data_IF_078712120209
#
_entry.id   IF_078712120209
#
_cell.length_a   1.000
_cell.length_b   1.000
_cell.length_c   1.000
_cell.angle_alpha   90.00
_cell.angle_beta   90.00
_cell.angle_gamma   90.00
#
_symmetry.space_group_name_H-M   'P 1'
#
loop_
_entity.id
_entity.type
_entity.pdbx_description
1 polymer ?
#
# COMPACT_ATOMS: atom_id res chain seq x y z
N UNK A 1 100.38 43.03 37.68
CA UNK A 1 99.91 41.91 38.89
C UNK A 1 98.52 41.48 38.28
N UNK A 2 98.61 40.35 38.40
CA UNK A 2 98.15 39.14 38.05
C UNK A 2 96.55 38.77 36.95
N UNK A 3 95.90 38.15 36.06
CA UNK A 3 96.23 36.50 35.94
C UNK A 3 95.81 36.26 34.53
N UNK A 4 96.76 35.83 33.70
CA UNK A 4 96.50 34.75 33.01
C UNK A 4 95.89 33.35 33.46
N UNK A 5 95.57 32.61 32.76
CA UNK A 5 94.72 32.13 31.38
C UNK A 5 93.49 30.55 31.08
N UNK A 6 93.58 30.47 30.02
CA UNK A 6 93.40 29.18 29.32
C UNK A 6 92.66 29.27 28.00
N UNK A 7 93.37 29.31 27.54
CA UNK A 7 92.98 28.71 25.99
C UNK A 7 93.29 26.73 26.01
N UNK A 8 93.35 26.12 25.29
CA UNK A 8 92.84 25.83 23.81
C UNK A 8 92.78 24.07 23.51
N UNK A 9 91.82 23.69 22.49
CA UNK A 9 92.50 22.55 21.94
C UNK A 9 92.10 20.80 22.10
N UNK A 10 91.63 19.76 21.47
CA UNK A 10 92.08 19.91 20.09
C UNK A 10 90.88 18.69 19.37
N UNK A 11 90.11 18.96 18.11
CA UNK A 11 91.10 18.91 16.85
C UNK A 11 90.96 17.32 16.34
N UNK A 12 90.70 16.76 15.46
CA UNK A 12 90.78 16.05 14.48
C UNK A 12 89.70 14.58 14.37
N UNK A 13 89.33 13.75 13.32
CA UNK A 13 89.71 13.98 11.69
C UNK A 13 88.48 13.39 11.17
N UNK A 14 88.50 13.65 10.06
CA UNK A 14 87.91 13.21 8.44
C UNK A 14 87.37 12.04 8.01
N UNK A 15 86.02 11.74 7.55
CA UNK A 15 85.76 11.83 6.08
C UNK A 15 86.16 10.80 5.34
N UNK A 16 85.01 10.03 4.62
CA UNK A 16 85.13 9.71 3.01
C UNK A 16 83.74 9.00 2.35
N UNK A 17 83.15 9.65 1.47
CA UNK A 17 82.28 8.53 0.23
C UNK A 17 80.96 7.73 0.53
N UNK A 18 80.34 8.05 0.36
CA UNK A 18 79.61 8.48 -1.06
C UNK A 18 79.48 7.15 -1.74
N UNK A 19 78.78 7.05 -2.27
CA UNK A 19 78.00 5.81 -3.58
C UNK A 19 76.90 6.22 -4.04
N UNK A 20 76.96 7.13 -4.75
CA UNK A 20 75.78 7.51 -6.09
C UNK A 20 74.34 6.65 -5.89
N UNK A 21 73.26 7.58 -5.92
CA UNK A 21 72.33 7.78 -7.20
C UNK A 21 72.54 6.69 -7.90
N UNK A 22 71.41 5.76 -8.31
CA UNK A 22 70.79 5.30 -9.64
C UNK A 22 69.29 4.74 -9.11
N UNK A 23 68.25 5.11 -10.00
CA UNK A 23 66.91 5.03 -9.90
C UNK A 23 65.83 4.81 -8.89
N UNK A 24 65.47 6.58 -9.10
CA UNK A 24 63.77 6.47 -9.18
C UNK A 24 63.78 5.61 -10.53
N UNK A 25 62.30 4.54 -10.09
CA UNK A 25 61.12 4.44 -10.50
C UNK A 25 60.88 2.68 -9.79
N UNK A 26 59.85 2.64 -9.62
CA UNK A 26 58.60 2.07 -8.97
C UNK A 26 59.51 0.67 -7.89
N UNK A 27 58.43 1.03 -6.72
CA UNK A 27 58.29 0.04 -5.92
C UNK A 27 56.71 1.29 -4.77
N UNK A 28 55.65 2.27 -5.58
CA UNK A 28 54.43 1.77 -5.14
C UNK A 28 53.90 0.36 -5.01
N UNK A 29 54.04 -0.43 -3.75
CA UNK A 29 53.41 -1.42 -3.48
C UNK A 29 52.20 -1.05 -3.50
N UNK A 30 51.40 -0.58 -4.27
CA UNK A 30 50.05 -1.47 -4.46
C UNK A 30 49.67 -2.56 -3.76
N UNK A 31 49.09 -2.62 -2.61
CA UNK A 31 48.68 -3.76 -2.20
C UNK A 31 47.37 -4.01 -3.37
N UNK A 32 47.95 -4.40 -3.99
CA UNK A 32 46.58 -5.15 -4.87
C UNK A 32 46.48 -6.00 -3.97
N UNK A 33 45.34 -5.66 -2.79
CA UNK A 33 43.98 -6.58 -2.41
C UNK A 33 43.57 -7.35 -3.84
N UNK A 34 43.17 -8.63 -3.64
CA UNK A 34 42.68 -9.41 -4.42
C UNK A 34 40.92 -9.45 -4.05
N UNK A 35 40.40 -8.89 -5.37
CA UNK A 35 38.96 -9.12 -5.06
C UNK A 35 38.42 -9.73 -4.35
N UNK A 36 39.09 -10.81 -4.03
CA UNK A 36 38.72 -12.62 -2.63
C UNK A 36 38.93 -11.82 -1.88
N UNK A 37 39.55 -10.88 -1.29
CA UNK A 37 40.09 -10.69 0.11
C UNK A 37 38.89 -9.98 0.65
N UNK A 38 38.07 -9.41 0.12
CA UNK A 38 37.01 -8.65 0.66
C UNK A 38 35.62 -9.64 0.81
N UNK A 39 35.34 -10.00 1.88
CA UNK A 39 34.14 -10.08 2.08
C UNK A 39 33.14 -9.60 1.23
N UNK A 40 31.73 -10.67 0.76
CA UNK A 40 31.08 -9.58 0.07
C UNK A 40 30.34 -9.47 1.40
N UNK A 41 30.66 -8.91 2.55
CA UNK A 41 30.02 -7.91 2.91
C UNK A 41 30.51 -6.56 3.39
N UNK A 42 31.58 -5.68 1.58
CA UNK A 42 31.53 -4.63 1.63
C UNK A 42 30.00 -4.13 1.64
N UNK A 43 29.73 -3.36 2.20
CA UNK A 43 28.78 -2.45 2.53
C UNK A 43 28.29 -2.18 0.75
N UNK A 44 27.20 -2.98 0.29
CA UNK A 44 25.88 -2.62 -0.63
C UNK A 44 25.60 -1.10 0.20
N UNK A 45 26.62 -0.55 0.35
CA UNK A 45 25.52 0.88 1.08
C UNK A 45 24.51 1.59 -0.01
N UNK A 46 23.95 0.97 -0.49
CA UNK A 46 22.92 1.23 -1.59
C UNK A 46 21.30 0.98 -1.24
N UNK A 47 20.50 2.23 -0.73
CA UNK A 47 19.49 2.51 0.09
C UNK A 47 18.60 1.38 -0.36
N UNK A 48 17.88 0.42 0.13
CA UNK A 48 17.04 -0.08 -0.61
C UNK A 48 16.02 0.19 -0.98
N UNK A 49 15.73 -0.67 -2.26
CA UNK A 49 14.15 0.35 -2.78
C UNK A 49 12.80 -0.58 -2.73
N UNK A 50 11.88 -0.16 -1.98
CA UNK A 50 10.43 -0.67 -1.59
C UNK A 50 9.58 -0.32 -2.74
N UNK A 51 8.86 -0.52 -3.62
CA UNK A 51 7.47 -0.14 -4.32
C UNK A 51 6.09 -1.02 -3.40
N UNK A 52 5.39 0.18 -2.84
CA UNK A 52 3.99 -0.02 -2.49
C UNK A 52 3.39 -0.06 -3.44
N UNK A 53 2.55 -1.62 -3.29
CA UNK A 53 1.61 -1.72 -4.68
C UNK A 53 0.27 -1.74 -3.59
N UNK A 54 -0.67 -0.78 -3.65
CA UNK A 54 -2.01 -0.29 -3.18
C UNK A 54 -3.23 -1.35 -4.30
N UNK A 55 -3.78 -1.79 -3.40
CA UNK A 55 -5.25 -2.31 -3.85
C UNK A 55 -5.79 -1.29 -4.18
N UNK A 56 -6.06 -0.85 -5.11
CA UNK A 56 -7.49 0.07 -5.27
C UNK A 56 -8.71 -0.15 -6.44
N UNK A 57 -8.82 -1.49 -6.16
CA UNK A 57 -10.65 -2.06 -7.14
C UNK A 57 -11.65 -1.72 -6.52
N UNK A 58 -12.29 -1.51 -7.21
CA UNK A 58 -13.69 -1.48 -7.04
C UNK A 58 -14.27 -2.57 -5.80
N UNK A 59 -13.66 -3.43 -5.46
CA UNK A 59 -13.93 -4.18 -4.05
C UNK A 59 -13.74 -3.26 -2.60
N UNK A 60 -12.49 -2.59 -3.19
CA UNK A 60 -12.29 -1.57 -1.79
C UNK A 60 -13.23 -0.68 -1.30
N UNK A 61 -14.29 -0.40 -1.82
CA UNK A 61 -15.35 0.29 -1.24
C UNK A 61 -16.33 -0.56 -0.56
N UNK A 62 -15.59 -2.11 0.18
CA UNK A 62 -16.97 -2.95 0.96
C UNK A 62 -16.43 -2.63 2.58
N UNK A 63 -17.26 -2.35 3.22
CA UNK A 63 -17.13 -1.98 4.58
C UNK A 63 -16.39 -3.02 5.44
N UNK A 64 -15.36 -3.21 6.23
CA UNK A 64 -14.84 -4.20 6.89
C UNK A 64 -15.93 -4.31 8.44
N UNK A 65 -16.12 -5.44 8.64
CA UNK A 65 -16.39 -5.87 10.10
C UNK A 65 -15.10 -5.44 11.37
N UNK A 66 -15.24 -3.82 11.55
CA UNK A 66 -14.85 -3.45 12.95
C UNK A 66 -15.20 -3.10 13.91
N UNK A 67 -14.61 -2.81 15.43
CA UNK A 67 -15.14 -2.81 16.57
C UNK A 67 -16.10 -1.49 16.46
N UNK A 68 -17.07 -1.37 16.68
CA UNK A 68 -17.54 -1.81 18.24
C UNK A 68 -18.85 -3.79 17.89
N UNK A 69 -18.63 -4.15 16.59
CA UNK A 69 -18.85 -5.36 16.38
C UNK A 69 -18.24 -6.73 16.90
N UNK A 70 -18.84 -7.92 17.42
CA UNK A 70 -18.49 -8.52 18.54
C UNK A 70 -18.73 -10.02 17.65
N UNK A 71 -18.03 -10.57 16.90
CA UNK A 71 -18.67 -11.93 16.40
C UNK A 71 -19.10 -12.73 17.48
N UNK A 72 -19.03 -12.45 19.29
CA UNK A 72 -19.53 -13.36 19.82
C UNK A 72 -20.44 -13.28 20.64
N UNK A 73 -20.94 -11.76 20.19
CA UNK A 73 -22.44 -11.22 20.89
C UNK A 73 -23.38 -11.55 20.20
N UNK A 74 -24.82 -11.27 21.05
CA UNK A 74 -25.91 -11.38 20.18
C UNK A 74 -26.30 -9.92 19.94
N UNK A 75 -26.79 -9.96 18.79
CA UNK A 75 -27.50 -8.65 18.21
C UNK A 75 -28.91 -9.23 17.96
N UNK A 76 -29.18 -10.26 17.38
CA UNK A 76 -31.03 -11.31 17.45
C UNK A 76 -30.75 -12.18 17.54
N UNK A 77 -31.14 -12.83 18.73
CA UNK A 77 -31.14 -14.46 19.35
C UNK A 77 -31.98 -15.04 17.92
N UNK A 78 -32.95 -14.12 17.32
CA UNK A 78 -33.86 -14.97 16.39
C UNK A 78 -34.69 -14.04 15.28
N UNK A 79 -34.86 -14.24 14.22
CA UNK A 79 -35.57 -13.78 13.19
C UNK A 79 -37.13 -14.51 13.21
N UNK A 80 -38.07 -13.24 13.68
CA UNK A 80 -39.56 -13.80 13.46
C UNK A 80 -40.01 -14.41 12.29
N UNK A 81 -40.85 -15.47 12.24
CA UNK A 81 -41.24 -16.10 11.02
C UNK A 81 -41.62 -15.13 10.06
N UNK A 82 -41.27 -15.46 8.50
CA UNK A 82 -42.07 -14.35 8.00
C UNK A 82 -41.06 -12.77 7.68
N UNK A 83 -40.49 -12.77 8.38
CA UNK A 83 -39.49 -11.51 8.69
C UNK A 83 -37.93 -11.73 8.31
N UNK A 84 -37.55 -13.23 7.95
CA UNK A 84 -36.32 -13.01 7.57
C UNK A 84 -35.85 -13.03 5.96
N UNK A 85 -35.23 -12.70 5.96
CA UNK A 85 -34.39 -12.19 4.58
C UNK A 85 -33.88 -13.65 3.94
N UNK A 86 -34.03 -13.98 3.13
CA UNK A 86 -33.53 -15.17 2.56
C UNK A 86 -31.99 -15.60 2.13
N UNK A 87 -30.92 -16.24 2.96
CA UNK A 87 -29.91 -16.20 2.68
C UNK A 87 -29.58 -17.00 1.60
N UNK A 88 -27.73 -16.79 1.30
CA UNK A 88 -27.69 -17.42 0.08
C UNK A 88 -27.52 -17.06 -1.13
N UNK A 89 -28.52 -15.50 -1.40
CA UNK A 89 -28.63 -14.98 -2.54
C UNK A 89 -27.64 -14.59 -3.27
N UNK A 90 -27.54 -14.53 -5.07
CA UNK A 90 -26.11 -14.35 -5.74
C UNK A 90 -26.17 -12.65 -5.64
N UNK A 91 -25.22 -12.15 -5.99
CA UNK A 91 -24.70 -11.19 -6.14
C UNK A 91 -25.85 -10.28 -7.17
N UNK A 92 -26.85 -10.97 -7.68
CA UNK A 92 -28.10 -9.46 -8.11
C UNK A 92 -29.01 -9.85 -7.55
N UNK A 93 -28.26 -10.26 -6.30
CA UNK A 93 -30.40 -9.84 -5.25
C UNK A 93 -29.07 -9.63 -3.65
N UNK A 94 -28.35 -8.88 -4.17
CA UNK A 94 -27.60 -8.05 -3.24
C UNK A 94 -28.69 -7.40 -1.84
N UNK A 95 -27.99 -7.28 -0.98
CA UNK A 95 -28.52 -6.33 0.58
C UNK A 95 -28.22 -5.10 -0.04
N UNK A 96 -28.73 -3.94 -0.29
CA UNK A 96 -27.58 -2.61 -0.22
C UNK A 96 -28.24 -1.73 0.48
N UNK A 97 -27.27 -1.19 1.11
CA UNK A 97 -27.97 -0.17 2.42
C UNK A 97 -28.70 1.28 1.29
N UNK A 98 -29.67 1.46 2.14
CA UNK A 98 -30.25 2.94 1.47
C UNK A 98 -30.12 3.77 2.48
N UNK A 99 -30.09 4.90 2.87
CA UNK A 99 -29.94 5.84 3.59
C UNK A 99 -30.96 7.17 3.67
N UNK A 100 -32.17 7.25 4.45
CA UNK A 100 -33.08 7.87 4.25
C UNK A 100 -33.64 8.79 5.27
N UNK A 101 -33.72 9.91 5.54
CA UNK A 101 -33.88 11.03 6.48
C UNK A 101 -32.80 10.60 7.71
N UNK A 102 -31.30 10.07 7.59
CA UNK A 102 -30.38 10.03 8.42
C UNK A 102 -30.89 8.88 9.20
N UNK A 103 -31.47 7.82 8.11
CA UNK A 103 -32.03 6.48 9.51
C UNK A 103 -31.49 5.36 7.98
N UNK A 104 -30.97 4.58 8.71
CA UNK A 104 -30.61 2.98 7.49
C UNK A 104 -32.14 2.30 7.03
N UNK A 105 -31.50 1.85 6.71
CA UNK A 105 -32.45 1.10 5.54
C UNK A 105 -32.22 0.12 4.94
N UNK A 106 -32.12 -1.53 4.23
CA UNK A 106 -31.85 -1.83 3.19
C UNK A 106 -33.36 -2.42 2.11
N UNK A 107 -31.80 -2.14 0.64
CA UNK A 107 -33.08 -2.54 -0.06
C UNK A 107 -32.78 -4.17 -0.31
N UNK A 108 -33.85 -4.78 -0.04
CA UNK A 108 -33.67 -6.82 -1.30
C UNK A 108 -34.79 -6.84 -2.33
N UNK A 109 -34.19 -7.32 -3.14
CA UNK A 109 -35.20 -8.05 -4.10
C UNK A 109 -36.20 -6.72 -4.83
N UNK A 110 -35.90 -5.29 -4.96
CA UNK A 110 -36.57 -4.21 -5.30
C UNK A 110 -37.19 -3.53 -4.00
N UNK A 111 -37.69 -4.17 -2.77
CA UNK A 111 -38.44 -3.57 -1.76
C UNK A 111 -37.24 -2.61 -0.80
N UNK A 112 -37.40 -1.74 -0.12
CA UNK A 112 -37.55 -1.40 1.03
C UNK A 112 -37.44 -2.04 2.57
N UNK A 113 -36.73 -1.88 3.07
CA UNK A 113 -37.15 -2.54 4.91
C UNK A 113 -35.85 -1.73 5.40
N UNK A 114 -36.55 -1.82 7.17
CA UNK A 114 -35.66 -1.83 8.13
C UNK A 114 -35.73 -2.73 8.99
N UNK A 115 -34.36 -2.70 9.90
CA UNK A 115 -34.26 -3.56 10.68
C UNK A 115 -35.41 -4.27 11.92
N UNK A 116 -35.43 -5.04 12.32
CA UNK A 116 -36.49 -4.90 13.54
C UNK A 116 -36.56 -4.36 14.52
N UNK A 117 -35.26 -4.12 14.79
CA UNK A 117 -35.05 -3.76 16.12
C UNK A 117 -35.05 -2.01 15.98
N UNK A 118 -35.31 -0.90 14.76
CA UNK A 118 -35.48 -0.14 14.09
C UNK A 118 -36.92 0.18 14.36
N UNK A 119 -37.78 1.02 15.26
CA UNK A 119 -39.50 1.17 15.08
C UNK A 119 -39.31 1.21 13.36
N UNK A 120 -41.03 1.57 12.83
CA UNK A 120 -41.03 1.89 11.78
C UNK A 120 -41.89 0.47 11.17
N UNK A 121 -42.37 0.88 9.68
CA UNK A 121 -42.65 -0.07 9.16
C UNK A 121 -42.30 -1.33 7.90
N UNK A 122 -42.16 -2.60 7.84
CA UNK A 122 -41.53 -2.77 6.67
C UNK A 122 -40.31 -3.99 7.37
N UNK A 123 -40.87 -4.02 8.65
CA UNK A 123 -39.33 -4.70 9.43
C UNK A 123 -39.03 -6.01 9.02
N UNK A 124 -37.56 -6.20 8.99
CA UNK A 124 -37.05 -7.94 8.69
C UNK A 124 -35.57 -8.01 9.27
N UNK A 125 -35.09 -9.13 9.10
CA UNK A 125 -33.71 -9.31 10.16
C UNK A 125 -33.14 -10.27 9.07
N UNK A 126 -32.30 -10.94 9.42
CA UNK A 126 -30.95 -11.89 9.08
C UNK A 126 -31.00 -12.94 9.40
N UNK A 127 -31.08 -14.12 8.97
CA UNK A 127 -30.46 -15.44 9.57
C UNK A 127 -28.90 -15.27 9.85
N UNK A 128 -29.02 -15.43 11.42
CA UNK A 128 -27.50 -15.22 11.82
C UNK A 128 -26.19 -15.90 11.32
N UNK A 129 -26.72 -17.42 10.98
CA UNK A 129 -26.14 -18.67 10.85
C UNK A 129 -25.87 -18.02 8.92
N UNK A 130 -26.53 -17.63 8.42
CA UNK A 130 -26.75 -17.12 6.78
C UNK A 130 -25.60 -16.15 6.18
N UNK A 131 -25.44 -16.41 4.96
CA UNK A 131 -24.04 -15.54 4.01
C UNK A 131 -25.19 -14.74 3.03
N UNK A 132 -24.65 -13.18 2.66
CA UNK A 132 -25.39 -12.34 2.47
C UNK A 132 -24.65 -11.56 1.43
N UNK A 133 -24.16 -11.20 -0.03
CA UNK A 133 -24.01 -10.54 -0.53
C UNK A 133 -24.43 -9.14 -0.62
N UNK A 134 -23.92 -8.29 0.06
CA UNK A 134 -24.57 -6.91 0.55
C UNK A 134 -23.30 -5.60 -0.12
N UNK A 135 -24.06 -4.48 -0.11
CA UNK A 135 -23.70 -3.20 -0.44
C UNK A 135 -24.10 -2.51 0.46
N UNK A 136 -22.60 -1.69 1.82
CA UNK A 136 -22.76 -1.51 3.02
C UNK A 136 -22.95 0.06 3.05
N UNK A 137 -22.04 0.81 1.75
CA UNK A 137 -21.44 2.16 1.51
C UNK A 137 -22.43 2.69 0.82
N UNK A 138 -22.78 3.98 1.08
CA UNK A 138 -24.29 4.54 0.12
C UNK A 138 -23.97 5.99 -0.15
N UNK A 139 -22.27 5.31 -1.29
CA UNK A 139 -21.74 6.62 -1.92
C UNK A 139 -22.37 7.31 -3.29
N UNK A 140 -23.70 6.94 -3.14
CA UNK A 140 -24.72 7.96 -4.25
C UNK A 140 -25.84 7.89 -3.41
N UNK A 141 -25.68 9.36 -2.70
CA UNK A 141 -26.55 10.13 -1.81
C UNK A 141 -27.48 8.80 -0.73
N UNK A 142 -26.46 8.16 -0.20
CA UNK A 142 -27.18 6.68 0.98
C UNK A 142 -27.82 5.28 -0.10
N UNK A 143 -27.23 5.81 -0.76
CA UNK A 143 -27.42 4.41 -1.34
C UNK A 143 -26.24 3.84 -2.09
N UNK A 144 -25.98 2.48 -2.40
CA UNK A 144 -24.66 2.18 -3.19
C UNK A 144 -24.48 2.61 -4.72
N UNK A 145 -23.57 2.58 -5.54
CA UNK A 145 -22.92 2.76 -6.80
C UNK A 145 -22.69 1.41 -7.37
N UNK A 146 -22.38 1.95 -8.42
CA UNK A 146 -22.05 0.39 -9.63
C UNK A 146 -20.64 -0.63 -8.98
N UNK A 147 -20.27 -0.41 -7.74
CA UNK A 147 -18.97 -1.22 -6.69
C UNK A 147 -19.88 -2.49 -6.91
N UNK A 148 -18.99 -3.64 -6.49
CA UNK A 148 -19.81 -5.35 -6.51
C UNK A 148 -20.02 -5.50 -5.02
N UNK A 149 -21.05 -6.34 -4.65
CA UNK A 149 -20.93 -6.31 -3.51
C UNK A 149 -20.20 -7.57 -3.15
N UNK A 150 -19.97 -7.76 -1.48
CA UNK A 150 -19.18 -8.97 -0.82
C UNK A 150 -19.91 -9.43 -0.06
N UNK A 151 -19.75 -10.46 0.17
CA UNK A 151 -20.02 -11.45 1.13
C UNK A 151 -19.87 -11.23 2.99
N UNK A 152 -21.15 -11.29 3.57
CA UNK A 152 -21.38 -10.87 4.97
C UNK A 152 -21.92 -11.92 5.78
N UNK A 153 -21.74 -12.21 6.85
CA UNK A 153 -22.90 -12.56 7.72
C UNK A 153 -23.79 -12.15 8.33
N UNK A 154 -25.15 -12.79 8.15
CA UNK A 154 -26.49 -12.21 9.21
C UNK A 154 -26.27 -11.69 10.12
N UNK A 155 -25.45 -12.29 11.17
CA UNK A 155 -24.81 -11.71 12.50
C UNK A 155 -24.48 -10.39 12.02
N UNK A 156 -23.41 -10.07 11.53
CA UNK A 156 -22.54 -8.98 11.20
C UNK A 156 -23.73 -8.11 10.60
N UNK A 157 -24.82 -8.22 9.62
CA UNK A 157 -25.71 -7.39 8.76
C UNK A 157 -26.86 -6.74 10.02
N UNK A 158 -27.19 -7.78 10.88
CA UNK A 158 -28.25 -7.94 12.33
C UNK A 158 -27.39 -6.71 13.27
N UNK A 159 -26.27 -6.42 13.40
CA UNK A 159 -25.63 -5.62 14.08
C UNK A 159 -25.49 -4.11 13.24
N UNK A 160 -24.98 -4.39 12.13
CA UNK A 160 -25.02 -3.25 10.86
C UNK A 160 -26.47 -2.23 11.13
N UNK A 161 -27.44 -2.97 10.80
CA UNK A 161 -28.30 -2.47 10.34
C UNK A 161 -29.49 -2.14 11.76
N UNK A 162 -29.13 -2.78 12.78
CA UNK A 162 -29.64 -2.66 14.11
C UNK A 162 -29.34 -1.64 14.83
N UNK A 163 -30.44 -1.70 16.13
CA UNK A 163 -29.52 -0.68 16.89
C UNK A 163 -28.51 -0.88 18.52
N UNK A 164 -27.41 -1.22 17.42
CA UNK A 164 -26.44 -1.59 18.58
C UNK A 164 -25.56 -1.36 17.42
N UNK A 165 -24.24 -0.87 18.77
CA UNK A 165 -22.89 -0.52 18.37
C UNK A 165 -23.11 1.11 18.05
N UNK A 166 -24.16 1.87 18.08
CA UNK A 166 -24.10 3.18 17.57
C UNK A 166 -25.58 3.47 17.04
N UNK A 167 -26.02 5.11 16.76
CA UNK A 167 -27.21 5.52 16.88
C UNK A 167 -28.04 4.97 15.48
N UNK A 168 -29.12 4.74 15.32
CA UNK A 168 -30.23 4.59 14.55
C UNK A 168 -30.62 6.03 13.82
N UNK A 169 -29.94 7.19 14.45
CA UNK A 169 -30.27 8.22 13.06
C UNK A 169 -29.08 8.79 13.18
N UNK A 170 -28.49 9.84 12.42
CA UNK A 170 -27.48 10.06 12.00
C UNK A 170 -26.39 9.83 10.82
N UNK A 171 -27.02 9.09 10.17
CA UNK A 171 -26.28 7.91 8.82
C UNK A 171 -26.60 9.03 7.97
N UNK A 172 -24.68 9.15 7.38
CA UNK A 172 -25.07 9.22 5.66
C UNK A 172 -24.87 8.67 5.13
N UNK A 173 -23.59 8.20 4.39
CA UNK A 173 -23.41 6.96 3.82
C UNK A 173 -23.16 5.61 4.16
N UNK A 174 -22.64 5.43 5.64
CA UNK A 174 -22.95 4.52 6.64
C UNK A 174 -22.95 4.30 7.93
N UNK A 175 -22.85 3.09 8.57
CA UNK A 175 -23.41 3.25 9.90
C UNK A 175 -22.53 4.11 10.61
N UNK A 176 -23.03 5.11 11.45
CA UNK A 176 -21.84 5.81 12.58
C UNK A 176 -21.67 5.10 13.81
N UNK A 177 -20.85 5.38 14.28
CA UNK A 177 -20.34 4.81 15.60
C UNK A 177 -20.29 5.73 16.83
N UNK A 178 -19.84 5.33 17.99
CA UNK A 178 -19.82 6.45 18.95
C UNK A 178 -18.92 7.51 18.76
N UNK A 179 -17.55 7.11 18.71
CA UNK A 179 -16.95 7.71 17.60
C UNK A 179 -16.32 7.32 16.40
N UNK A 180 -16.71 8.40 15.09
CA UNK A 180 -16.63 7.92 14.18
C UNK A 180 -17.60 6.71 13.36
N UNK A 181 -17.07 6.57 12.03
CA UNK A 181 -18.28 5.67 11.15
C UNK A 181 -17.19 4.41 10.74
N UNK A 182 -18.15 3.07 10.61
CA UNK A 182 -17.19 2.16 10.73
C UNK A 182 -16.81 2.36 8.78
N UNK A 183 -15.24 1.74 8.87
CA UNK A 183 -14.07 2.01 7.66
C UNK A 183 -14.78 0.49 6.25
N UNK A 184 -13.93 1.33 5.18
CA UNK A 184 -13.99 0.57 4.01
C UNK A 184 -12.69 -0.17 3.91
N UNK A 185 -12.48 -0.85 3.28
CA UNK A 185 -10.78 -1.77 2.71
C UNK A 185 -10.50 -0.58 2.50
N UNK A 186 -10.55 0.30 1.57
CA UNK A 186 -9.79 1.40 1.40
C UNK A 186 -9.02 2.35 2.16
N UNK A 187 -10.20 2.36 3.09
CA UNK A 187 -9.80 3.52 4.43
C UNK A 187 -8.97 2.53 5.51
N UNK A 188 -8.97 1.41 5.45
CA UNK A 188 -7.82 0.54 6.02
C UNK A 188 -6.75 0.58 5.72
N UNK A 189 -6.41 0.53 4.65
CA UNK A 189 -5.14 0.23 3.37
C UNK A 189 -4.43 1.76 3.35
N UNK A 190 -5.10 3.03 3.30
CA UNK A 190 -4.69 3.83 3.41
C UNK A 190 -3.99 4.58 4.99
N UNK A 191 -4.47 4.29 6.09
CA UNK A 191 -4.62 4.10 7.21
C UNK A 191 -3.24 3.30 7.63
N UNK A 192 -3.24 2.28 7.08
CA UNK A 192 -2.12 0.90 7.04
C UNK A 192 -1.40 1.76 6.35
N UNK A 193 -1.07 1.83 5.41
CA UNK A 193 0.01 2.16 4.46
C UNK A 193 0.68 3.24 4.73
N UNK A 194 -0.10 4.10 5.30
CA UNK A 194 0.21 5.38 5.70
C UNK A 194 1.54 5.59 7.06
N UNK A 195 1.23 4.78 7.81
CA UNK A 195 1.05 4.38 9.30
C UNK A 195 2.88 3.47 8.57
N UNK A 196 3.07 3.00 7.76
CA UNK A 196 3.93 2.36 7.77
C UNK A 196 5.10 2.64 6.71
N UNK A 197 4.79 4.11 5.77
CA UNK A 197 5.49 4.90 5.43
C UNK A 197 6.30 6.08 6.11
N UNK A 198 5.19 6.17 6.91
CA UNK A 198 6.07 7.03 8.45
C UNK A 198 6.72 6.55 9.34
N UNK A 199 6.48 5.11 9.47
CA UNK A 199 7.89 4.42 10.52
C UNK A 199 9.08 4.21 9.60
N UNK A 200 9.65 4.42 8.04
CA UNK A 200 10.63 4.08 7.73
C UNK A 200 11.34 5.25 8.12
N UNK A 201 12.38 5.10 8.18
CA UNK A 201 13.85 5.73 8.83
C UNK A 201 13.96 7.02 7.65
N UNK A 202 14.40 8.44 8.06
CA UNK A 202 14.60 9.41 7.23
C UNK A 202 16.24 9.36 6.94
N UNK A 203 16.11 10.38 6.60
CA UNK A 203 17.91 10.98 6.09
C UNK A 203 18.27 11.41 7.31
N UNK A 204 19.45 11.48 8.18
CA UNK A 204 19.64 12.64 9.60
C UNK A 204 20.99 13.58 8.60
N UNK A 205 20.41 15.08 9.29
CA UNK A 205 21.18 16.13 8.80
C UNK A 205 21.53 15.75 6.88
N UNK A 206 22.76 16.08 6.32
CA UNK A 206 23.05 16.02 5.03
C UNK A 206 22.85 14.91 4.49
N UNK A 207 22.89 13.44 5.41
CA UNK A 207 23.01 12.01 5.21
C UNK A 207 22.43 11.74 4.02
N UNK A 208 23.13 10.52 3.37
CA UNK A 208 21.93 9.90 1.74
C UNK A 208 20.75 9.38 3.11
N UNK A 209 19.40 9.16 1.85
CA UNK A 209 18.15 8.64 2.13
C UNK A 209 18.74 6.93 2.79
N UNK A 210 18.49 6.58 3.91
CA UNK A 210 18.42 5.09 4.27
C UNK A 210 17.48 4.01 3.58
N UNK A 211 16.70 4.47 3.01
CA UNK A 211 15.41 3.68 1.80
C UNK A 211 15.19 4.82 1.00
N UNK A 212 14.93 4.06 -0.38
CA UNK A 212 13.75 4.30 -1.58
C UNK A 212 12.60 3.90 -1.54
N UNK A 213 11.61 4.95 -2.06
CA UNK A 213 10.04 4.68 -2.16
C UNK A 213 9.53 4.80 -2.96
N UNK A 214 8.68 3.74 -4.02
CA UNK A 214 7.64 4.04 -4.53
C UNK A 214 6.24 3.37 -4.31
N UNK A 215 5.38 4.03 -5.32
CA UNK A 215 3.82 3.68 -4.90
C UNK A 215 3.05 3.49 -6.26
N UNK A 216 3.00 2.38 -6.26
CA UNK A 216 2.08 1.82 -7.34
C UNK A 216 0.75 1.57 -6.84
N UNK A 217 -0.54 1.67 -8.07
CA UNK A 217 -1.52 0.81 -8.13
C UNK A 217 -2.67 0.08 -9.29
N UNK A 218 -3.46 -0.33 -9.32
CA UNK A 218 -3.96 -0.63 -10.34
C UNK A 218 -4.12 0.24 -11.16
N UNK A 219 -4.69 -0.43 -12.24
CA UNK A 219 -4.83 0.59 -13.79
C UNK A 219 -5.80 0.31 -14.62
N UNK A 220 -7.45 0.01 -13.47
CA UNK A 220 -8.46 -0.33 -14.14
C UNK A 220 -8.40 -1.61 -15.49
N UNK A 221 -7.47 -2.70 -15.16
CA UNK A 221 -7.93 -3.87 -15.69
C UNK A 221 -6.01 -3.63 -16.48
N UNK A 222 -5.45 -2.25 -16.88
CA UNK A 222 -4.12 -2.41 -17.83
C UNK A 222 -3.34 -2.71 -17.16
N UNK A 223 -2.71 -3.66 -15.81
CA UNK A 223 -1.89 -3.60 -15.04
C UNK A 223 -1.75 -2.41 -14.02
N UNK A 224 -0.55 -2.13 -13.81
CA UNK A 224 -0.23 -0.83 -12.99
C UNK A 224 -0.07 0.24 -13.22
N UNK A 225 -0.54 0.96 -11.99
CA UNK A 225 -0.16 2.57 -12.40
C UNK A 225 0.90 3.14 -11.60
N UNK A 226 1.75 3.52 -11.77
CA UNK A 226 2.77 4.13 -10.95
C UNK A 226 2.38 5.09 -10.44
N UNK A 227 2.43 5.86 -8.95
CA UNK A 227 1.62 6.91 -8.58
C UNK A 227 2.62 8.15 -7.92
N UNK A 228 3.85 7.27 -7.37
CA UNK A 228 4.90 8.15 -7.36
C UNK A 228 6.19 7.04 -7.36
N UNK A 229 7.30 7.63 -8.57
CA UNK A 229 8.62 7.44 -8.83
C UNK A 229 9.14 6.66 -7.80
N UNK A 230 9.95 5.73 -7.79
CA UNK A 230 10.86 5.00 -6.75
C UNK A 230 11.74 6.64 -6.87
N UNK A 231 12.08 6.92 -5.24
CA UNK A 231 13.40 7.98 -5.15
C UNK A 231 13.58 7.94 -3.80
N UNK A 232 14.62 8.66 -3.53
CA UNK A 232 15.33 8.93 -1.85
C UNK A 232 14.14 9.38 -0.96
N UNK A 233 13.85 8.68 0.23
CA UNK A 233 12.93 8.80 1.14
C UNK A 233 13.74 9.65 2.07
N UNK A 234 12.96 11.30 1.83
CA UNK A 234 13.21 12.73 2.37
C UNK A 234 12.13 12.87 3.51
N UNK A 235 11.54 13.66 4.33
CA UNK A 235 10.89 14.31 4.46
C UNK A 235 9.22 15.30 3.43
N UNK A 236 10.36 16.13 2.44
CA UNK A 236 9.42 16.07 1.27
C UNK A 236 8.60 14.92 0.42
N UNK A 237 9.77 13.64 0.37
CA UNK A 237 8.72 12.54 -0.96
C UNK A 237 7.86 12.13 -0.05
N UNK A 238 8.19 11.56 1.50
CA UNK A 238 7.52 11.41 2.75
C UNK A 238 5.87 12.21 2.37
N UNK A 239 5.89 13.45 2.80
CA UNK A 239 4.83 14.30 2.71
C UNK A 239 3.94 14.03 0.81
N UNK A 240 4.60 13.82 -0.11
CA UNK A 240 4.12 13.39 -1.44
C UNK A 240 3.71 11.84 -1.22
N UNK A 241 4.18 10.81 -1.03
CA UNK A 241 3.43 9.99 -0.61
C UNK A 241 2.01 9.34 0.17
N UNK A 242 2.27 10.06 1.31
CA UNK A 242 1.15 10.71 2.28
C UNK A 242 -0.06 11.06 1.52
N UNK A 243 0.36 12.37 0.35
CA UNK A 243 -0.74 12.71 0.03
C UNK A 243 -1.08 12.33 -1.32
N UNK A 244 -0.45 11.43 -2.20
CA UNK A 244 -0.78 10.19 -2.99
C UNK A 244 -1.67 9.35 -2.41
N UNK A 245 -1.39 8.56 -1.49
CA UNK A 245 -2.27 7.09 -0.75
C UNK A 245 -3.45 7.82 -0.10
N UNK A 246 -3.26 9.60 0.58
CA UNK A 246 -4.73 9.75 1.09
C UNK A 246 -5.97 10.19 -0.31
N UNK A 247 -5.38 10.34 -1.31
CA UNK A 247 -6.11 10.39 -2.46
C UNK A 247 -6.43 9.20 -3.02
N UNK A 248 -6.00 8.07 -2.70
CA UNK A 248 -6.42 6.82 -3.71
C UNK A 248 -7.92 6.56 -3.63
N UNK A 249 -8.65 5.97 -4.27
CA UNK A 249 -10.01 5.73 -4.73
C UNK A 249 -10.68 4.53 -4.80
N UNK A 250 -11.08 3.70 -4.38
CA UNK A 250 -11.85 2.63 -5.30
C UNK A 250 -12.62 2.54 -6.53
N UNK A 251 -11.68 2.05 -7.74
CA UNK A 251 -11.99 1.86 -9.19
C UNK A 251 -11.75 0.72 -9.44
N UNK A 252 -12.00 0.42 -10.47
CA UNK A 252 -11.71 -0.55 -11.65
C UNK A 252 -11.60 -2.14 -10.95
N UNK A 253 -10.78 -2.84 -11.79
CA UNK A 253 -10.33 -4.50 -11.70
C UNK A 253 -9.51 -4.38 -11.42
N UNK A 254 -8.77 -5.58 -10.94
CA UNK A 254 -7.84 -6.07 -9.69
C UNK A 254 -6.49 -7.04 -11.22
N UNK A 255 -5.85 -6.47 -12.23
CA UNK A 255 -4.92 -7.02 -12.46
C UNK A 255 -3.61 -7.10 -12.15
N UNK A 256 -3.70 -7.90 -10.81
CA UNK A 256 -2.67 -8.30 -10.23
C UNK A 256 -1.28 -8.46 -11.19
N UNK A 257 -1.84 -9.88 -11.92
CA UNK A 257 -0.03 -10.64 -12.40
C UNK A 257 0.37 -9.76 -13.57
N UNK A 258 -0.36 -8.79 -14.06
CA UNK A 258 0.05 -7.34 -15.25
C UNK A 258 0.63 -6.43 -14.17
N UNK A 259 -0.09 -5.98 -12.59
CA UNK A 259 0.42 -5.12 -11.96
C UNK A 259 2.00 -5.29 -11.87
N UNK A 260 1.79 -6.59 -11.38
CA UNK A 260 2.96 -7.21 -10.90
C UNK A 260 4.57 -7.26 -11.73
N UNK A 261 3.79 -7.61 -13.17
CA UNK A 261 4.74 -7.53 -14.03
C UNK A 261 5.32 -5.68 -14.44
N UNK A 262 4.94 -4.97 -14.45
CA UNK A 262 5.08 -3.60 -14.74
C UNK A 262 5.80 -3.16 -13.89
N UNK A 263 5.77 -3.48 -12.62
CA UNK A 263 6.38 -3.40 -11.29
C UNK A 263 7.75 -3.63 -11.33
N UNK A 264 7.55 -5.34 -11.48
CA UNK A 264 9.25 -5.91 -11.54
C UNK A 264 9.89 -5.40 -13.35
N UNK A 265 9.43 -4.68 -14.12
CA UNK A 265 10.40 -3.92 -15.41
C UNK A 265 10.40 -2.74 -15.21
N UNK A 266 9.40 -2.28 -13.94
CA UNK A 266 10.20 -0.72 -13.64
C UNK A 266 11.43 -0.89 -13.11
N UNK A 267 11.45 -1.85 -11.75
CA UNK A 267 12.75 -2.01 -11.02
C UNK A 267 13.83 -2.59 -11.72
N UNK A 268 14.02 -3.62 -12.80
CA UNK A 268 14.44 -3.95 -13.71
C UNK A 268 15.66 -3.36 -14.76
N UNK A 269 14.86 -2.24 -14.92
CA UNK A 269 14.95 -1.58 -15.88
C UNK A 269 15.47 0.22 -15.65
N UNK A 270 15.10 0.49 -14.52
CA UNK A 270 15.20 1.54 -13.95
C UNK A 270 14.29 2.61 -14.43
N UNK A 271 14.23 3.72 -14.08
CA UNK A 271 13.23 4.95 -14.54
C UNK A 271 14.09 5.93 -14.62
N UNK A 272 14.00 5.95 -16.27
CA UNK A 272 14.15 6.75 -17.31
C UNK A 272 13.17 7.37 -18.02
N UNK A 273 12.19 8.07 -17.66
CA UNK A 273 11.42 9.37 -17.59
C UNK A 273 10.06 8.89 -18.71
N UNK A 274 10.13 8.00 -19.35
CA UNK A 274 9.31 7.42 -20.84
C UNK A 274 8.83 6.02 -20.78
N UNK A 275 7.42 5.81 -19.78
CA UNK A 275 6.90 4.74 -19.75
C UNK A 275 5.22 5.19 -19.61
N UNK A 276 4.58 5.49 -21.16
CA UNK A 276 3.24 5.24 -21.32
C UNK A 276 2.91 5.12 -22.82
N UNK A 277 2.14 4.27 -22.65
CA UNK A 277 0.88 3.76 -22.90
C UNK A 277 0.07 3.31 -24.53
N UNK A 278 -0.84 2.42 -24.45
CA UNK A 278 -1.92 1.55 -25.22
C UNK A 278 -1.49 1.63 -26.86
N UNK A 279 -1.56 0.46 -27.24
CA UNK A 279 -1.22 0.09 -28.87
C UNK A 279 -0.40 0.66 -28.98
N UNK A 280 0.60 -0.38 -29.88
CA UNK A 280 1.13 -0.65 -31.39
C UNK A 280 1.58 -1.53 -31.88
N UNK A 281 1.31 -1.99 -33.03
CA UNK A 281 1.60 -3.13 -33.61
C UNK A 281 3.20 -2.80 -34.49
N UNK A 282 4.04 -3.99 -34.64
CA UNK A 282 5.14 -3.73 -34.96
C UNK A 282 5.95 -4.50 -34.63
N UNK A 283 5.97 -5.99 -34.30
CA UNK A 283 6.59 -6.63 -33.60
C UNK A 283 8.37 -6.15 -33.33
N UNK A 284 8.62 -5.52 -32.39
CA UNK A 284 9.55 -5.12 -31.51
C UNK A 284 10.05 -6.33 -30.18
N UNK A 285 11.01 -6.15 -29.79
CA UNK A 285 10.84 -7.34 -28.73
C UNK A 285 9.96 -7.51 -27.30
N UNK A 286 9.01 -6.26 -27.70
CA UNK A 286 7.62 -5.99 -26.95
C UNK A 286 6.53 -6.99 -27.42
N UNK A 287 6.81 -7.81 -28.51
CA UNK A 287 5.48 -9.04 -29.01
C UNK A 287 6.29 -9.97 -29.07
N UNK A 288 7.36 -10.23 -28.40
CA UNK A 288 7.98 -11.65 -27.47
C UNK A 288 7.44 -11.88 -26.60
N UNK A 289 7.51 -10.86 -25.82
CA UNK A 289 7.18 -10.98 -23.98
C UNK A 289 5.82 -10.54 -23.77
N UNK A 290 5.48 -10.30 -25.34
CA UNK A 290 3.65 -9.68 -25.32
C UNK A 290 2.70 -11.77 -24.84
N UNK A 291 3.51 -12.45 -24.36
CA UNK A 291 2.56 -13.69 -24.18
C UNK A 291 2.81 -13.02 -22.14
N UNK A 292 2.74 -11.50 -21.87
CA UNK A 292 2.84 -11.57 -20.81
C UNK A 292 1.46 -12.11 -19.38
N UNK A 293 0.82 -13.58 -19.90
CA UNK A 293 0.36 -13.79 -18.77
C UNK A 293 -1.18 -13.21 -18.80
N UNK A 294 -1.89 -12.69 -20.20
CA UNK A 294 -3.18 -12.60 -20.34
C UNK A 294 -3.55 -13.45 -20.41
N UNK A 295 -5.02 -13.82 -19.35
CA UNK A 295 -6.75 -14.44 -19.67
C UNK A 295 -7.16 -14.34 -20.47
N UNK A 296 -6.88 -13.60 -21.63
CA UNK A 296 -8.45 -12.48 -22.28
C UNK A 296 -7.93 -13.91 -23.75
N UNK A 297 -8.78 -15.51 -23.69
CA UNK A 297 -8.64 -15.98 -24.69
C UNK A 297 -10.16 -15.53 -25.42
N UNK A 298 -9.63 -14.77 -26.29
CA UNK A 298 -10.43 -14.26 -27.43
C UNK A 298 -9.90 -15.21 -28.37
N UNK A 299 -11.08 -16.50 -28.64
CA UNK A 299 -11.05 -17.51 -29.56
C UNK A 299 -10.63 -16.75 -30.84
N UNK A 300 -9.86 -16.74 -31.63
CA UNK A 300 -9.67 -16.70 -33.49
C UNK A 300 -10.45 -17.52 -33.80
N UNK A 301 -11.47 -17.03 -34.50
CA UNK A 301 -12.08 -17.22 -35.82
C UNK A 301 -11.30 -16.65 -36.99
#
# INVERSE_FOLDING_TARGET
MPHTPRRPTALHTTVRSALMVLLSATLASALAQNITDVPVAVKNNVAPNFMFMIDNSGSMSNIVPTSPYDPTATYQASCPSGQTIPSGNASGDSVDISVSNGAPRFVYNGNTYIHITVSGSSQRCFNNAGTYFAKLLGDSNGSPSNYLPTTYTGHYLNWYFGAFGGPTTGWGSRKPLTSGTVQTRMEIAKDSATSVVEGLPLPVGAGAAPVRVGLSTYNSGKGGALRVRMGDLTSTTLGTLKTSISTLAPSGNTPLASTLADIGRYLSTGYNGNITAGSVSGVSIDDFLRQNGDDASSRRS
#
